data_IF_165616150973
#
_entry.id   IF_165616150973
#
_cell.length_a   1.000
_cell.length_b   1.000
_cell.length_c   1.000
_cell.angle_alpha   90.00
_cell.angle_beta   90.00
_cell.angle_gamma   90.00
#
_symmetry.space_group_name_H-M   'P 1'
#
loop_
_entity.id
_entity.type
_entity.pdbx_description
1 polymer ?
#
# COMPACT_ATOMS: atom_id res chain seq x y z
N UNK A 1 21.45 1.62 28.60
CA UNK A 1 21.36 0.65 27.88
C UNK A 1 22.00 -0.26 28.42
N UNK A 2 21.74 -1.46 28.88
CA UNK A 2 23.00 -2.59 28.95
C UNK A 2 22.41 -3.68 29.18
N UNK A 3 21.89 -3.84 28.26
CA UNK A 3 20.50 -5.75 28.48
C UNK A 3 22.00 -6.55 28.54
N UNK A 4 21.89 -6.98 29.77
CA UNK A 4 22.88 -8.00 30.51
C UNK A 4 22.85 -9.01 29.74
N UNK A 5 24.30 -9.40 28.87
CA UNK A 5 23.88 -11.17 29.02
C UNK A 5 23.95 -12.04 29.57
N UNK A 6 22.74 -12.95 29.19
CA UNK A 6 22.95 -13.94 30.46
C UNK A 6 23.99 -14.59 30.01
N UNK A 7 24.84 -14.55 30.88
CA UNK A 7 25.38 -15.78 31.21
C UNK A 7 25.23 -16.59 31.39
N UNK A 8 24.65 -18.21 30.59
CA UNK A 8 24.84 -19.59 30.65
C UNK A 8 26.43 -19.67 31.40
N UNK A 9 25.99 -20.32 32.89
CA UNK A 9 27.33 -21.01 33.42
C UNK A 9 27.66 -22.20 32.58
N UNK A 10 28.49 -21.62 31.31
CA UNK A 10 29.43 -23.15 30.75
C UNK A 10 30.31 -23.36 31.50
N UNK A 11 30.52 -24.09 32.49
CA UNK A 11 31.73 -24.40 32.97
C UNK A 11 32.85 -24.88 31.87
N UNK A 12 33.61 -24.18 32.30
CA UNK A 12 35.38 -24.40 31.50
C UNK A 12 35.66 -25.72 31.46
N UNK A 13 35.02 -26.21 30.43
CA UNK A 13 35.41 -27.67 29.51
C UNK A 13 36.41 -27.57 28.62
N UNK A 14 37.75 -27.58 28.69
CA UNK A 14 38.59 -27.03 27.54
C UNK A 14 38.50 -28.07 26.89
N UNK A 15 37.22 -28.15 25.14
CA UNK A 15 37.61 -28.66 24.06
C UNK A 15 36.79 -28.53 23.25
N UNK A 16 37.23 -27.52 22.26
CA UNK A 16 36.05 -27.13 20.63
C UNK A 16 35.33 -26.11 21.16
N UNK A 17 35.49 -25.00 21.23
CA UNK A 17 34.81 -23.67 20.86
C UNK A 17 33.79 -24.21 19.82
N UNK A 18 32.62 -24.49 19.82
CA UNK A 18 31.18 -24.40 19.00
C UNK A 18 31.15 -22.82 18.65
N UNK A 19 31.32 -22.49 17.84
CA UNK A 19 31.34 -20.92 17.21
C UNK A 19 29.76 -21.03 17.03
N UNK A 20 28.95 -20.58 18.38
CA UNK A 20 27.17 -20.88 18.76
C UNK A 20 26.66 -19.74 17.68
N UNK A 21 26.40 -19.71 16.49
CA UNK A 21 25.87 -19.04 15.55
C UNK A 21 24.57 -18.06 16.29
N UNK A 22 25.23 -16.70 15.38
CA UNK A 22 24.58 -15.74 16.27
C UNK A 22 22.94 -15.87 16.27
N UNK A 23 22.57 -16.77 15.78
CA UNK A 23 20.94 -17.54 15.27
C UNK A 23 20.90 -17.49 16.95
N UNK A 24 21.64 -17.88 17.85
CA UNK A 24 21.47 -18.71 19.25
C UNK A 24 22.01 -18.15 20.03
N UNK A 25 22.18 -16.86 19.93
CA UNK A 25 22.47 -16.05 20.98
C UNK A 25 21.43 -14.61 21.17
N UNK A 26 20.67 -14.32 21.67
CA UNK A 26 20.13 -13.28 21.93
C UNK A 26 20.45 -11.68 21.61
N UNK A 27 19.88 -11.26 20.44
CA UNK A 27 21.21 -9.86 19.67
C UNK A 27 20.87 -8.84 21.15
N UNK A 28 21.55 -7.85 21.00
CA UNK A 28 22.71 -6.81 21.97
C UNK A 28 21.31 -5.72 21.66
N UNK A 29 20.50 -5.85 20.81
CA UNK A 29 19.67 -4.58 20.84
C UNK A 29 18.22 -5.49 20.00
N UNK A 30 16.84 -4.63 20.38
CA UNK A 30 15.95 -5.08 19.47
C UNK A 30 15.66 -5.24 18.11
N UNK A 31 17.20 -5.01 17.26
CA UNK A 31 16.72 -4.87 15.76
C UNK A 31 15.97 -3.90 15.10
N UNK A 32 15.43 -3.83 14.47
CA UNK A 32 14.07 -3.25 13.32
C UNK A 32 12.81 -3.72 13.98
N UNK A 33 12.48 -3.25 14.01
CA UNK A 33 10.72 -3.50 14.59
C UNK A 33 9.87 -3.34 13.70
N UNK A 34 9.31 -3.75 12.57
CA UNK A 34 8.01 -3.31 11.68
C UNK A 34 6.52 -3.69 12.29
N UNK A 35 5.91 -2.57 11.28
CA UNK A 35 4.59 -2.21 11.56
C UNK A 35 3.88 -4.06 11.09
N UNK A 36 2.79 -4.64 11.84
CA UNK A 36 1.77 -5.47 12.00
C UNK A 36 2.84 -6.74 12.50
N UNK A 37 3.68 -6.52 12.78
CA UNK A 37 4.98 -7.82 13.82
C UNK A 37 4.25 -7.82 15.22
N UNK A 38 4.00 -8.67 16.26
CA UNK A 38 3.69 -9.24 17.32
C UNK A 38 4.72 -8.81 17.67
N UNK A 39 5.24 -7.79 18.39
CA UNK A 39 5.89 -7.36 19.78
C UNK A 39 5.90 -8.48 20.98
N UNK A 40 6.64 -8.44 21.40
CA UNK A 40 7.29 -9.87 22.48
C UNK A 40 8.07 -9.99 23.94
N UNK A 41 7.59 -9.39 24.78
CA UNK A 41 9.05 -9.48 25.49
C UNK A 41 9.01 -10.21 27.05
N UNK A 42 9.10 -10.63 27.58
CA UNK A 42 9.74 -11.61 28.91
C UNK A 42 10.21 -9.85 30.10
N UNK A 43 9.50 -10.03 30.88
CA UNK A 43 9.58 -9.15 31.97
C UNK A 43 10.39 -9.81 33.40
N UNK A 44 10.97 -9.63 34.24
CA UNK A 44 11.32 -10.43 35.05
C UNK A 44 11.83 -8.92 36.23
N UNK A 45 11.20 -9.35 37.81
CA UNK A 45 11.68 -8.19 38.32
C UNK A 45 11.56 -9.23 39.30
N UNK A 46 13.49 -8.99 39.69
CA UNK A 46 14.31 -9.87 40.94
C UNK A 46 14.33 -9.56 42.18
N UNK A 47 13.79 -9.99 43.10
CA UNK A 47 14.17 -9.47 44.74
C UNK A 47 15.57 -9.70 45.00
N UNK A 48 16.64 -8.55 44.56
CA UNK A 48 17.70 -8.65 45.20
C UNK A 48 18.15 -8.39 46.58
N UNK A 49 17.17 -7.98 47.46
CA UNK A 49 17.47 -7.78 48.97
C UNK A 49 17.65 -9.49 49.57
N UNK A 50 18.14 -9.01 50.58
CA UNK A 50 18.06 -10.12 51.31
C UNK A 50 17.23 -10.66 52.64
N UNK A 51 15.83 -10.29 52.20
CA UNK A 51 14.56 -10.05 52.77
C UNK A 51 13.88 -10.50 52.31
N UNK A 52 12.58 -10.77 52.62
CA UNK A 52 11.08 -10.72 51.62
C UNK A 52 10.62 -9.27 51.41
N UNK A 53 10.08 -9.32 50.14
CA UNK A 53 9.34 -7.98 50.08
C UNK A 53 7.92 -8.56 49.96
N UNK A 54 6.72 -7.33 50.31
CA UNK A 54 5.62 -7.61 50.41
C UNK A 54 5.03 -6.58 49.38
N UNK A 55 3.53 -7.29 49.21
CA UNK A 55 2.62 -6.63 48.08
C UNK A 55 3.23 -6.28 46.79
N UNK A 56 4.56 -7.62 46.07
CA UNK A 56 4.94 -7.01 45.01
C UNK A 56 3.96 -6.93 43.85
N UNK A 57 4.12 -5.53 43.22
CA UNK A 57 2.94 -5.84 41.94
C UNK A 57 3.78 -5.52 40.40
N UNK A 58 3.68 -5.80 39.24
CA UNK A 58 4.38 -5.84 38.17
C UNK A 58 3.18 -4.89 37.22
N UNK A 59 3.25 -4.41 36.52
CA UNK A 59 2.75 -3.97 35.40
C UNK A 59 3.68 -3.21 33.97
N UNK A 60 2.30 -4.00 33.25
CA UNK A 60 3.19 -3.39 32.02
C UNK A 60 1.87 -2.55 31.19
N UNK A 61 2.50 -1.89 30.32
CA UNK A 61 2.03 -0.83 29.33
C UNK A 61 2.49 -0.68 28.35
N UNK A 62 1.96 -0.76 27.14
CA UNK A 62 2.60 -0.33 25.85
C UNK A 62 1.79 1.20 25.19
N UNK A 63 3.15 2.16 25.40
CA UNK A 63 2.50 3.60 24.35
C UNK A 63 2.82 3.49 23.08
N UNK A 64 2.08 3.47 22.49
CA UNK A 64 1.91 4.17 21.05
C UNK A 64 1.63 5.29 20.59
N UNK A 65 2.60 5.90 19.66
CA UNK A 65 2.20 7.47 19.37
C UNK A 65 0.88 7.87 19.62
N UNK A 66 -0.34 7.36 19.92
CA UNK A 66 -1.86 7.76 19.52
C UNK A 66 -2.06 7.13 20.78
N UNK A 67 -2.03 5.73 21.33
CA UNK A 67 -2.78 5.35 22.13
C UNK A 67 -2.17 4.54 23.55
N UNK A 68 -2.56 4.02 24.74
CA UNK A 68 -1.57 3.35 25.40
C UNK A 68 -2.47 2.57 25.89
N UNK A 69 -2.10 1.14 26.13
CA UNK A 69 -2.87 -0.24 26.70
C UNK A 69 -1.97 -0.73 27.35
N UNK A 70 -2.81 -1.44 28.41
CA UNK A 70 -2.68 -2.55 29.43
C UNK A 70 -2.39 -3.36 29.00
N UNK A 71 -1.05 -4.27 29.20
CA UNK A 71 -0.58 -5.15 28.96
C UNK A 71 -0.80 -6.53 30.05
N UNK A 72 -1.44 -7.81 29.70
CA UNK A 72 -1.64 -8.94 30.47
C UNK A 72 -0.36 -9.76 30.28
N UNK A 73 -0.51 -10.69 31.18
CA UNK A 73 0.32 -12.02 30.91
C UNK A 73 -0.10 -12.91 30.09
N UNK A 74 0.76 -13.30 29.10
CA UNK A 74 0.30 -13.92 27.86
C UNK A 74 1.08 -15.90 28.02
N UNK A 75 1.98 -15.88 29.13
CA UNK A 75 2.66 -17.38 29.55
C UNK A 75 1.93 -18.36 29.23
N UNK A 76 0.58 -18.37 30.06
CA UNK A 76 0.18 -19.63 29.70
C UNK A 76 -0.77 -19.79 28.51
N UNK A 77 -1.03 -18.96 27.63
CA UNK A 77 -1.58 -19.09 26.18
C UNK A 77 -0.45 -19.60 25.05
N UNK A 78 1.11 -19.43 25.52
CA UNK A 78 2.22 -20.10 24.95
C UNK A 78 2.42 -21.01 25.51
N UNK A 79 1.65 -22.14 26.18
CA UNK A 79 1.81 -23.15 26.94
C UNK A 79 3.07 -23.32 27.94
N UNK A 80 2.99 -22.22 28.73
CA UNK A 80 4.26 -21.83 29.52
C UNK A 80 3.71 -22.03 31.17
N UNK A 81 4.17 -21.73 32.04
CA UNK A 81 3.56 -21.58 33.67
C UNK A 81 1.85 -20.55 33.62
N UNK A 82 1.42 -20.66 34.43
CA UNK A 82 0.71 -20.20 35.47
C UNK A 82 1.30 -18.88 35.24
N UNK A 83 0.50 -18.03 34.97
CA UNK A 83 0.64 -16.51 35.89
C UNK A 83 0.87 -16.67 37.16
N UNK A 84 1.78 -15.81 38.06
CA UNK A 84 1.84 -15.70 39.26
C UNK A 84 0.82 -14.94 39.91
N UNK A 85 -0.20 -14.67 41.22
CA UNK A 85 -0.31 -13.99 41.44
C UNK A 85 0.02 -12.32 41.45
N UNK A 86 -0.64 -11.43 40.93
CA UNK A 86 -0.48 -10.13 40.62
C UNK A 86 -1.25 -9.47 41.32
N UNK A 87 -0.56 -8.37 42.20
CA UNK A 87 -0.02 -8.45 43.44
C UNK A 87 0.37 -9.43 43.63
N UNK A 88 1.71 -9.85 44.28
CA UNK A 88 1.98 -10.75 44.39
C UNK A 88 1.89 -10.64 46.64
N UNK A 89 1.55 -11.30 46.96
CA UNK A 89 1.65 -11.00 48.71
C UNK A 89 3.12 -11.46 49.38
N UNK A 90 4.55 -11.93 48.97
CA UNK A 90 5.62 -12.20 48.92
C UNK A 90 6.05 -12.56 48.04
N UNK A 91 7.69 -11.99 47.81
CA UNK A 91 8.67 -12.06 47.01
C UNK A 91 9.39 -12.69 47.60
N UNK A 92 10.18 -13.43 47.94
CA UNK A 92 11.09 -13.98 48.88
C UNK A 92 12.62 -13.86 48.17
N UNK A 93 13.64 -13.65 49.04
CA UNK A 93 14.72 -13.00 48.51
C UNK A 93 15.59 -13.77 47.32
N UNK A 94 16.13 -13.39 46.39
CA UNK A 94 16.67 -14.27 45.65
C UNK A 94 15.82 -14.84 44.61
N UNK A 95 14.64 -14.49 44.56
CA UNK A 95 13.46 -15.06 43.40
C UNK A 95 12.56 -13.72 42.73
N UNK A 96 12.15 -14.12 41.57
CA UNK A 96 11.80 -13.40 40.90
C UNK A 96 9.96 -13.30 40.24
N UNK A 97 9.49 -11.98 40.07
CA UNK A 97 7.93 -12.47 39.26
C UNK A 97 8.16 -11.81 38.25
N UNK A 98 7.86 -12.59 37.36
CA UNK A 98 7.83 -12.84 35.77
C UNK A 98 6.43 -12.15 35.62
N UNK A 99 6.59 -12.00 33.91
CA UNK A 99 5.34 -11.54 33.08
C UNK A 99 6.05 -11.34 32.10
N UNK A 100 5.48 -12.32 30.57
CA UNK A 100 5.30 -12.01 29.32
C UNK A 100 4.50 -11.71 29.16
N UNK A 101 4.88 -10.42 27.96
CA UNK A 101 3.35 -10.19 27.29
C UNK A 101 4.18 -9.99 25.91
N UNK A 102 2.63 -9.68 24.86
CA UNK A 102 2.55 -9.62 23.86
C UNK A 102 1.67 -8.61 22.93
N UNK A 103 1.98 -7.57 22.25
CA UNK A 103 0.90 -6.95 21.66
C UNK A 103 1.34 -6.67 20.06
N UNK A 104 0.08 -6.91 19.02
CA UNK A 104 -0.22 -6.45 18.14
C UNK A 104 0.64 -5.13 17.31
N UNK A 105 1.47 -5.09 16.28
CA UNK A 105 1.79 -3.46 16.38
C UNK A 105 0.74 -3.27 15.22
N UNK A 106 0.03 -1.99 15.49
CA UNK A 106 -0.93 -1.32 14.27
C UNK A 106 -0.36 -0.13 13.92
N UNK A 107 0.80 0.44 14.70
CA UNK A 107 1.21 1.88 14.41
C UNK A 107 2.09 1.63 14.10
N UNK A 108 2.83 2.76 12.85
CA UNK A 108 4.16 3.64 12.94
C UNK A 108 4.51 4.25 13.82
N UNK A 109 5.91 4.47 14.30
CA UNK A 109 6.57 5.59 15.20
C UNK A 109 7.21 5.28 16.65
N UNK A 110 7.67 6.09 17.38
CA UNK A 110 8.00 5.05 18.83
C UNK A 110 7.01 5.07 19.98
N UNK A 111 7.50 3.96 19.87
CA UNK A 111 6.79 3.33 21.17
C UNK A 111 7.34 3.18 22.45
N UNK A 112 6.46 2.89 23.51
CA UNK A 112 7.51 3.06 24.98
C UNK A 112 6.55 2.06 25.61
N UNK A 113 7.24 1.15 26.28
CA UNK A 113 6.95 -0.25 26.99
C UNK A 113 7.03 0.57 28.25
N UNK A 114 6.32 1.22 28.96
CA UNK A 114 6.55 1.25 30.73
C UNK A 114 6.31 0.25 31.49
N UNK A 115 7.07 -0.68 32.12
CA UNK A 115 7.34 -1.50 33.20
C UNK A 115 7.21 -1.01 34.59
N UNK A 116 5.94 -0.69 35.32
CA UNK A 116 6.35 -0.62 36.93
C UNK A 116 6.24 -1.44 37.71
N UNK A 117 6.76 -1.44 38.93
CA UNK A 117 6.82 -2.07 40.08
C UNK A 117 6.54 -1.41 40.99
N UNK A 118 5.48 -2.06 42.17
CA UNK A 118 5.15 -1.36 43.29
C UNK A 118 5.45 -2.88 44.46
N UNK A 119 6.11 -2.12 45.95
CA UNK A 119 6.17 -2.95 46.73
C UNK A 119 5.98 -2.37 47.92
N UNK A 120 5.62 -2.80 49.16
CA UNK A 120 6.43 -2.03 50.68
C UNK A 120 8.03 -2.05 51.01
N UNK A 121 8.04 -0.72 51.26
CA UNK A 121 9.05 -0.94 51.73
C UNK A 121 9.53 -2.18 53.16
N UNK A 122 10.61 -2.68 53.36
CA UNK A 122 10.52 -3.65 54.25
C UNK A 122 10.98 -2.98 55.79
N UNK A 123 11.63 -1.45 55.41
CA UNK A 123 11.75 -0.96 57.21
C UNK A 123 10.67 -0.35 57.14
N UNK A 124 10.41 0.60 56.04
CA UNK A 124 9.45 1.74 57.04
C UNK A 124 7.91 1.19 56.89
N UNK A 125 7.44 0.30 56.36
CA UNK A 125 6.54 -0.28 55.98
C UNK A 125 5.85 0.19 54.71
N UNK A 126 6.26 1.57 54.25
CA UNK A 126 5.35 2.71 52.99
C UNK A 126 5.53 2.15 51.81
N UNK A 127 4.47 2.33 51.13
CA UNK A 127 4.31 1.65 49.33
C UNK A 127 5.28 2.57 48.47
N UNK A 128 6.61 2.02 47.99
CA UNK A 128 7.12 2.39 47.14
C UNK A 128 7.31 1.88 45.69
N UNK A 129 7.54 2.71 44.51
CA UNK A 129 7.22 2.16 43.10
C UNK A 129 8.42 2.49 42.71
N UNK A 130 8.26 2.13 41.52
CA UNK A 130 9.99 1.93 40.45
C UNK A 130 9.09 2.38 39.00
N UNK A 131 9.80 2.93 38.25
CA UNK A 131 9.06 2.59 36.68
C UNK A 131 10.50 2.40 35.71
N UNK A 132 10.43 1.52 34.13
CA UNK A 132 11.50 1.67 33.45
C UNK A 132 10.72 2.10 32.67
N UNK A 133 11.47 2.74 31.80
CA UNK A 133 10.23 3.14 29.99
C UNK A 133 11.66 2.10 29.18
N UNK A 134 11.04 0.91 28.34
CA UNK A 134 11.59 0.73 27.00
C UNK A 134 11.40 1.25 26.21
N UNK A 135 12.25 2.55 25.14
CA UNK A 135 11.66 2.69 23.68
C UNK A 135 12.15 2.24 22.49
N UNK A 136 11.48 2.11 21.95
CA UNK A 136 12.02 1.20 20.36
C UNK A 136 10.79 2.03 19.39
N UNK A 137 11.52 2.03 18.01
CA UNK A 137 11.07 2.39 16.59
C UNK A 137 10.30 1.60 16.09
N UNK A 138 9.16 1.67 15.87
CA UNK A 138 8.39 1.13 14.90
C UNK A 138 8.30 1.68 13.09
N UNK A 139 8.71 0.59 12.19
CA UNK A 139 8.88 1.44 11.07
C UNK A 139 8.11 0.19 9.81
N UNK A 140 7.79 1.17 8.73
CA UNK A 140 7.28 0.25 8.01
C UNK A 140 7.90 -0.65 6.98
N UNK A 141 7.28 -1.77 6.85
CA UNK A 141 8.25 -3.23 6.28
C UNK A 141 7.90 -3.14 5.14
N UNK A 142 6.70 -2.28 4.46
CA UNK A 142 6.62 -2.87 2.82
C UNK A 142 6.03 -1.11 2.33
N UNK A 143 6.62 -0.85 0.96
CA UNK A 143 5.81 0.31 0.08
C UNK A 143 4.63 -0.53 -0.67
N UNK A 144 3.63 -0.41 -0.28
CA UNK A 144 2.46 -0.77 -1.12
C UNK A 144 1.95 0.15 -2.36
N UNK A 145 1.64 0.18 -3.67
CA UNK A 145 1.21 0.93 -4.36
C UNK A 145 -0.14 0.07 -5.46
N UNK A 146 -0.92 0.86 -5.43
CA UNK A 146 -2.15 -0.07 -6.37
C UNK A 146 -2.46 0.85 -7.69
N UNK A 147 -2.82 -0.01 -8.89
CA UNK A 147 -2.97 0.93 -10.05
C UNK A 147 -4.46 -0.83 -10.12
N UNK A 148 -4.93 0.46 -10.46
CA UNK A 148 -6.53 0.34 -11.06
C UNK A 148 -6.98 0.40 -12.65
N UNK A 149 -7.40 -0.46 -13.24
CA UNK A 149 -7.75 -0.27 -14.16
C UNK A 149 -9.05 -0.80 -14.73
N UNK A 150 -10.51 -0.39 -15.16
CA UNK A 150 -11.37 -0.99 -16.02
C UNK A 150 -11.58 -1.49 -17.04
N UNK A 151 -11.84 -2.47 -17.56
CA UNK A 151 -11.75 -3.32 -18.81
C UNK A 151 -13.34 -3.73 -19.14
N UNK A 152 -14.04 -3.34 -19.45
CA UNK A 152 -15.04 -4.46 -20.62
C UNK A 152 -16.19 -4.13 -19.00
N UNK A 153 -16.09 -3.56 -17.83
CA UNK A 153 -17.47 -3.55 -16.54
C UNK A 153 -16.57 -4.78 -15.70
N UNK A 154 -15.09 -4.96 -15.92
CA UNK A 154 -14.06 -5.75 -15.17
C UNK A 154 -13.38 -4.59 -14.39
N UNK A 155 -13.06 -4.68 -13.08
CA UNK A 155 -12.46 -4.23 -12.42
C UNK A 155 -10.74 -4.77 -12.03
N UNK A 156 -9.47 -4.49 -12.75
CA UNK A 156 -8.38 -4.94 -12.33
C UNK A 156 -7.46 -4.23 -11.44
N UNK A 157 -7.03 -5.22 -10.39
CA UNK A 157 -6.41 -4.26 -9.50
C UNK A 157 -4.98 -4.61 -9.24
N UNK A 158 -3.95 -3.69 -10.16
CA UNK A 158 -2.39 -4.78 -9.98
C UNK A 158 -1.47 -3.81 -8.70
N UNK A 159 -1.63 -4.41 -7.50
CA UNK A 159 -0.69 -4.57 -6.31
C UNK A 159 0.93 -4.81 -6.45
N UNK A 160 1.94 -3.46 -6.13
CA UNK A 160 3.26 -3.46 -6.38
C UNK A 160 3.40 -3.00 -4.60
N UNK A 161 4.24 -4.63 -4.17
CA UNK A 161 4.44 -4.40 -2.97
C UNK A 161 6.07 -4.61 -2.88
N UNK A 162 6.57 -3.90 -2.30
CA UNK A 162 8.03 -3.73 -2.54
C UNK A 162 8.75 -3.66 -1.06
N UNK A 163 9.46 -4.66 -0.81
CA UNK A 163 10.45 -4.88 0.81
C UNK A 163 11.41 -3.46 0.77
N UNK A 164 10.72 -2.61 1.76
CA UNK A 164 11.73 -1.54 2.14
C UNK A 164 12.68 -1.94 3.73
N UNK A 165 12.27 -3.19 4.32
CA UNK A 165 13.34 -3.68 5.81
C UNK A 165 14.92 -3.33 5.17
N UNK A 166 15.56 -3.64 5.84
CA UNK A 166 17.04 -4.21 5.76
C UNK A 166 17.58 -5.96 5.38
N UNK A 167 16.18 -6.73 5.66
CA UNK A 167 16.55 -8.00 5.75
C UNK A 167 15.38 -8.95 5.01
N UNK A 168 15.79 -9.74 4.45
CA UNK A 168 14.67 -10.78 3.31
C UNK A 168 13.85 -11.24 4.41
N UNK A 169 12.61 -10.90 3.87
CA UNK A 169 11.30 -11.17 4.24
C UNK A 169 11.05 -12.69 3.73
N UNK A 170 10.55 -13.50 4.48
CA UNK A 170 9.52 -14.82 3.65
C UNK A 170 8.01 -14.69 4.28
N UNK A 171 7.59 -14.09 2.65
CA UNK A 171 6.00 -13.79 2.41
C UNK A 171 5.38 -15.10 2.62
N UNK A 172 4.24 -15.20 3.11
CA UNK A 172 3.89 -16.47 3.51
C UNK A 172 2.53 -16.26 2.62
N UNK A 173 1.71 -15.34 2.92
CA UNK A 173 0.19 -15.19 1.72
C UNK A 173 0.11 -13.29 1.57
N UNK A 174 -0.31 -13.73 -0.08
CA UNK A 174 -0.89 -12.20 -0.35
C UNK A 174 -2.26 -12.72 -0.76
N UNK A 175 -2.71 -11.92 -0.05
CA UNK A 175 -4.55 -11.93 -0.42
C UNK A 175 -5.13 -10.93 -0.35
N UNK A 176 -5.74 -10.59 -1.63
CA UNK A 176 -6.86 -9.63 -1.70
C UNK A 176 -8.38 -10.04 -1.42
N UNK A 177 -8.48 -9.23 -0.56
CA UNK A 177 -9.60 -9.48 0.44
C UNK A 177 -11.02 -8.28 0.22
N UNK A 178 -11.68 -9.12 -1.05
CA UNK A 178 -12.89 -8.37 -1.05
C UNK A 178 -14.19 -7.89 -0.04
N UNK A 179 -14.43 -6.71 -0.99
CA UNK A 179 -15.75 -5.91 0.23
C UNK A 179 -16.77 -6.71 -0.49
N UNK A 180 -17.68 -7.05 0.29
CA UNK A 180 -19.11 -7.37 -0.14
C UNK A 180 -19.21 -6.32 -1.15
N UNK A 181 -20.00 -6.45 -2.44
CA UNK A 181 -20.54 -7.82 -2.87
C UNK A 181 -19.63 -8.23 -3.86
N UNK A 182 -18.41 -7.45 -3.83
CA UNK A 182 -17.54 -8.24 -5.11
C UNK A 182 -16.18 -9.21 -4.39
N UNK A 183 -16.33 -10.13 -5.40
CA UNK A 183 -15.44 -11.32 -5.62
C UNK A 183 -14.06 -11.03 -6.57
N UNK A 184 -12.62 -11.73 -5.88
CA UNK A 184 -11.42 -11.06 -6.15
C UNK A 184 -10.84 -12.94 -6.38
N UNK A 185 -10.27 -12.79 -7.44
CA UNK A 185 -9.70 -13.67 -8.36
C UNK A 185 -8.30 -13.24 -8.50
N UNK A 186 -6.98 -13.73 -7.88
CA UNK A 186 -5.45 -13.86 -8.36
C UNK A 186 -5.25 -14.39 -9.67
N UNK A 187 -4.68 -13.56 -10.96
CA UNK A 187 -4.34 -13.77 -11.82
C UNK A 187 -3.20 -14.34 -12.38
N UNK A 188 -2.09 -13.75 -11.42
CA UNK A 188 -0.89 -14.38 -11.71
C UNK A 188 -0.23 -15.26 -10.42
N UNK A 189 -0.44 -16.23 -10.27
CA UNK A 189 -0.35 -17.31 -9.39
C UNK A 189 1.00 -17.80 -9.96
N UNK A 190 1.79 -17.39 -10.33
CA UNK A 190 3.64 -17.77 -10.22
C UNK A 190 3.63 -18.95 -8.94
N UNK A 191 3.43 -20.22 -9.19
CA UNK A 191 2.96 -21.04 -8.09
C UNK A 191 4.64 -21.72 -8.06
N UNK A 192 5.53 -20.87 -8.38
CA UNK A 192 7.18 -21.21 -8.44
C UNK A 192 7.99 -19.99 -7.48
N UNK A 193 6.84 -19.37 -7.20
CA UNK A 193 7.39 -17.54 -6.41
C UNK A 193 8.24 -18.14 -5.17
N UNK A 194 9.64 -17.83 -5.32
CA UNK A 194 10.46 -18.12 -4.10
C UNK A 194 9.52 -17.29 -2.80
N UNK A 195 9.54 -17.72 -1.77
CA UNK A 195 8.64 -16.86 -0.52
C UNK A 195 9.53 -15.80 -0.23
N UNK A 196 11.07 -16.22 -0.41
CA UNK A 196 11.68 -15.01 0.15
C UNK A 196 11.64 -13.52 -0.44
N UNK A 197 11.41 -12.37 -0.07
CA UNK A 197 11.72 -11.00 -0.82
C UNK A 197 12.98 -10.56 0.05
N UNK A 198 13.64 -10.16 -1.04
CA UNK A 198 14.99 -9.25 -0.58
C UNK A 198 14.98 -8.25 -0.16
N UNK A 199 15.26 -7.38 0.38
CA UNK A 199 15.73 -5.99 0.49
C UNK A 199 15.62 -5.21 -1.14
N UNK A 200 14.34 -4.19 -1.29
CA UNK A 200 14.40 -3.28 -2.88
C UNK A 200 13.60 -4.34 -3.41
N UNK A 201 13.75 -5.60 -3.28
CA UNK A 201 12.81 -6.94 -4.23
C UNK A 201 11.18 -6.22 -4.42
N UNK A 202 10.54 -6.30 -5.46
CA UNK A 202 9.64 -6.10 -5.43
C UNK A 202 8.52 -7.21 -5.99
N UNK A 203 7.51 -7.29 -5.46
CA UNK A 203 6.33 -8.42 -6.00
C UNK A 203 5.03 -7.70 -6.71
N UNK A 204 4.70 -8.05 -8.34
CA UNK A 204 3.67 -8.00 -8.42
C UNK A 204 2.50 -9.03 -8.20
N UNK A 205 1.13 -8.34 -8.19
CA UNK A 205 0.26 -9.55 -7.64
C UNK A 205 -1.41 -8.65 -8.33
N UNK A 206 -1.99 -9.16 -9.40
CA UNK A 206 -2.94 -8.90 -10.08
C UNK A 206 -4.07 -9.63 -9.65
N UNK A 207 -4.99 -9.03 -9.28
CA UNK A 207 -6.39 -9.36 -9.10
C UNK A 207 -7.33 -9.05 -9.93
N UNK A 208 -8.30 -9.75 -10.34
CA UNK A 208 -9.72 -9.48 -11.05
C UNK A 208 -10.71 -9.82 -9.93
N UNK A 209 -11.43 -8.20 -10.01
CA UNK A 209 -12.33 -8.22 -8.95
C UNK A 209 -14.25 -7.74 -9.41
N UNK A 210 -14.53 -8.71 -9.55
CA UNK A 210 -16.21 -8.52 -10.11
C UNK A 210 -17.13 -8.51 -9.00
N UNK A 211 -18.37 -8.54 -9.27
CA UNK A 211 -19.42 -8.36 -8.49
C UNK A 211 -20.67 -9.05 -9.78
N UNK A 212 -21.30 -9.98 -9.48
CA UNK A 212 -22.60 -10.60 -10.08
C UNK A 212 -23.79 -9.55 -10.35
N UNK A 213 -24.34 -8.54 -10.04
CA UNK A 213 -25.71 -7.65 -9.85
C UNK A 213 -24.97 -6.55 -9.17
N UNK A 214 -23.84 -5.51 -9.98
CA UNK A 214 -23.57 -4.63 -9.54
C UNK A 214 -23.09 -4.07 -10.96
N UNK A 215 -24.01 -2.48 -11.12
CA UNK A 215 -23.91 -2.00 -12.19
C UNK A 215 -22.43 -1.15 -12.20
N UNK A 216 -21.48 -1.38 -12.65
CA UNK A 216 -20.17 -0.81 -12.22
C UNK A 216 -20.20 0.56 -13.14
N UNK A 217 -21.15 0.84 -13.26
CA UNK A 217 -21.32 2.17 -14.01
C UNK A 217 -21.27 3.43 -12.85
N UNK A 218 -21.67 2.84 -11.29
CA UNK A 218 -22.13 3.87 -10.20
C UNK A 218 -20.66 3.95 -9.21
N UNK A 219 -20.33 5.11 -9.87
CA UNK A 219 -19.20 5.69 -8.92
C UNK A 219 -18.16 5.52 -7.97
N UNK A 220 -17.34 6.37 -6.93
CA UNK A 220 -16.79 5.44 -6.34
C UNK A 220 -16.82 4.05 -5.20
N UNK A 221 -16.40 3.28 -5.60
CA UNK A 221 -17.32 2.16 -4.91
C UNK A 221 -15.11 0.87 -4.19
N UNK A 222 -15.95 0.50 -2.85
CA UNK A 222 -15.05 0.14 -2.26
C UNK A 222 -14.86 -1.52 -2.42
N UNK A 223 -13.54 -1.60 -3.33
CA UNK A 223 -13.14 -2.83 -4.06
C UNK A 223 -13.07 -3.69 -3.15
N UNK A 224 -12.37 -3.92 -1.71
CA UNK A 224 -11.26 -4.53 -1.04
C UNK A 224 -10.41 -4.16 -0.51
N UNK A 225 -9.71 -5.26 0.32
CA UNK A 225 -7.69 -4.38 0.99
C UNK A 225 -7.00 -6.01 0.48
N UNK A 226 -6.26 -5.57 0.35
CA UNK A 226 -4.97 -6.12 0.41
C UNK A 226 -4.46 -6.73 1.80
N UNK A 227 -4.21 -8.33 2.04
CA UNK A 227 -3.53 -8.68 3.14
C UNK A 227 -2.39 -8.81 2.99
N UNK A 228 -1.00 -8.70 3.84
CA UNK A 228 0.29 -9.48 3.95
C UNK A 228 0.12 -9.80 4.57
N UNK A 229 1.04 -11.15 4.58
CA UNK A 229 1.76 -12.04 5.95
C UNK A 229 2.76 -12.38 5.76
N UNK A 230 3.69 -12.23 6.48
CA UNK A 230 5.31 -12.69 6.08
C UNK A 230 6.03 -13.36 7.83
N UNK A 231 7.02 -13.40 7.45
CA UNK A 231 8.14 -14.01 8.64
C UNK A 231 9.50 -13.13 8.44
N UNK A 232 10.05 -12.76 9.60
CA UNK A 232 11.10 -12.08 9.37
C UNK A 232 12.48 -13.39 9.88
N UNK A 233 13.65 -12.50 9.87
CA UNK A 233 14.52 -13.91 9.56
C UNK A 233 14.84 -14.05 11.34
N UNK A 234 14.25 -13.94 12.51
CA UNK A 234 14.33 -14.31 13.46
C UNK A 234 13.11 -15.32 14.13
N UNK A 235 12.30 -15.17 13.20
CA UNK A 235 10.78 -15.67 13.01
C UNK A 235 9.41 -14.90 13.10
N UNK A 236 9.73 -13.84 13.70
CA UNK A 236 8.47 -12.94 14.28
C UNK A 236 7.57 -13.05 12.76
N UNK A 237 6.26 -13.38 13.02
CA UNK A 237 5.19 -13.28 12.16
C UNK A 237 4.87 -11.82 12.32
N UNK A 238 4.52 -11.38 10.99
CA UNK A 238 3.93 -10.43 10.31
C UNK A 238 2.89 -9.78 10.11
N UNK A 239 1.51 -9.27 10.28
CA UNK A 239 0.75 -9.09 9.17
C UNK A 239 0.16 -7.98 9.45
N UNK A 240 -0.12 -7.34 8.05
CA UNK A 240 -0.67 -5.89 7.66
C UNK A 240 -2.07 -5.86 6.27
N UNK A 241 -2.75 -5.28 6.90
CA UNK A 241 -3.73 -5.01 5.90
C UNK A 241 -3.67 -3.64 5.64
N UNK A 242 -4.09 -3.11 4.45
CA UNK A 242 -3.95 -1.59 3.31
C UNK A 242 -5.33 -1.08 3.77
N UNK A 243 -5.57 0.01 3.58
CA UNK A 243 -6.57 0.57 2.91
C UNK A 243 -7.48 0.61 2.16
N UNK A 244 -9.10 0.44 2.15
CA UNK A 244 -9.23 -0.24 1.23
C UNK A 244 -9.05 0.41 -0.49
N UNK A 245 -8.84 -0.44 -1.27
CA UNK A 245 -8.69 0.27 -2.48
C UNK A 245 -10.13 0.53 -3.68
N UNK A 246 -9.83 2.25 -3.27
CA UNK A 246 -11.41 2.17 -3.71
C UNK A 246 -11.04 2.67 -5.62
N UNK A 247 -12.47 2.01 -5.67
CA UNK A 247 -12.62 2.19 -7.77
C UNK A 247 -12.54 4.04 -7.27
N UNK A 248 -11.68 4.39 -8.35
CA UNK A 248 -11.31 6.06 -8.88
C UNK A 248 -12.31 5.48 -10.23
N UNK A 249 -13.44 5.79 -10.20
CA UNK A 249 -14.15 5.89 -11.22
C UNK A 249 -13.51 7.40 -12.09
N UNK A 250 -12.97 7.24 -13.33
CA UNK A 250 -12.81 8.49 -13.85
C UNK A 250 -14.04 8.70 -14.38
N UNK A 251 -14.60 9.74 -13.57
CA UNK A 251 -15.75 10.87 -14.35
C UNK A 251 -16.21 10.28 -15.66
N UNK A 252 -17.46 9.38 -15.59
CA UNK A 252 -17.98 8.72 -17.25
C UNK A 252 -18.22 10.46 -17.75
N UNK A 253 -17.11 10.85 -18.86
CA UNK A 253 -16.95 11.77 -19.34
C UNK A 253 -18.59 12.21 -20.62
N UNK A 254 -19.83 12.51 -19.62
CA UNK A 254 -20.38 12.83 -20.56
C UNK A 254 -20.81 13.09 -22.12
N UNK A 255 -19.46 13.33 -22.89
CA UNK A 255 -19.34 13.41 -24.05
C UNK A 255 -17.45 13.20 -24.22
N UNK A 256 -17.44 12.14 -25.55
CA UNK A 256 -15.48 12.19 -26.09
C UNK A 256 -15.73 12.15 -27.48
N UNK A 257 -14.41 12.92 -27.24
CA UNK A 257 -13.72 12.71 -28.92
C UNK A 257 -13.03 11.75 -29.68
N UNK A 258 -12.99 11.07 -30.10
CA UNK A 258 -12.11 10.28 -30.49
C UNK A 258 -11.52 10.50 -32.19
N UNK A 259 -10.15 10.26 -32.34
CA UNK A 259 -9.79 10.68 -34.33
C UNK A 259 -9.57 9.05 -34.83
N UNK A 260 -10.39 9.00 -36.07
CA UNK A 260 -10.08 7.85 -36.73
C UNK A 260 -9.44 8.32 -37.88
N UNK A 261 -8.08 7.88 -38.66
CA UNK A 261 -7.61 8.24 -39.54
C UNK A 261 -7.85 6.72 -40.32
N UNK A 262 -7.47 7.50 -41.61
CA UNK A 262 -7.42 6.50 -43.16
C UNK A 262 -6.05 5.02 -42.76
N UNK A 263 -6.52 4.15 -43.33
CA UNK A 263 -5.62 3.06 -42.70
C UNK A 263 -4.47 3.24 -43.73
N UNK A 264 -4.54 3.64 -44.89
CA UNK A 264 -3.08 4.02 -46.02
C UNK A 264 -2.89 5.64 -45.87
N UNK A 265 -2.91 6.22 -44.63
CA UNK A 265 -2.65 7.56 -44.18
C UNK A 265 -1.20 7.13 -44.91
N UNK A 266 -1.04 8.68 -45.60
CA UNK A 266 0.52 8.69 -46.14
C UNK A 266 0.69 10.52 -46.06
N UNK A 267 0.59 10.72 -44.92
CA UNK A 267 1.14 12.37 -44.58
C UNK A 267 2.14 12.40 -45.18
N UNK A 268 2.46 13.44 -45.85
CA UNK A 268 3.40 14.72 -46.17
C UNK A 268 3.54 15.79 -45.43
N UNK A 269 4.82 16.69 -45.66
CA UNK A 269 5.14 17.47 -45.12
C UNK A 269 4.11 18.51 -45.97
N UNK A 270 3.07 19.47 -45.57
CA UNK A 270 2.85 20.51 -46.33
C UNK A 270 1.65 20.54 -47.29
N UNK A 271 1.32 19.00 -47.15
CA UNK A 271 0.14 18.57 -47.26
C UNK A 271 -1.13 18.36 -47.30
N UNK A 272 -2.14 18.66 -47.21
CA UNK A 272 -3.40 18.19 -46.23
C UNK A 272 -3.77 16.74 -46.20
N UNK A 273 -4.13 16.30 -45.03
CA UNK A 273 -4.89 15.27 -45.24
C UNK A 273 -6.30 14.96 -44.45
N UNK A 274 -7.36 14.29 -44.79
CA UNK A 274 -9.06 14.51 -44.03
C UNK A 274 -8.44 13.27 -42.68
N UNK A 275 -9.08 13.79 -41.39
CA UNK A 275 -9.22 12.93 -40.45
C UNK A 275 -10.55 12.89 -39.99
N UNK A 276 -11.31 11.99 -39.62
CA UNK A 276 -12.47 11.89 -38.69
C UNK A 276 -12.47 11.79 -37.64
N UNK A 277 -13.34 13.12 -37.15
CA UNK A 277 -13.62 13.09 -35.63
C UNK A 277 -14.80 12.57 -35.34
N UNK A 278 -14.36 11.91 -34.04
CA UNK A 278 -16.09 10.90 -33.50
C UNK A 278 -16.44 11.29 -32.40
N UNK A 279 -17.30 12.42 -32.47
CA UNK A 279 -17.83 12.91 -31.48
C UNK A 279 -18.78 11.66 -30.86
N UNK A 280 -18.85 11.56 -29.15
CA UNK A 280 -20.36 10.77 -28.94
C UNK A 280 -20.81 11.26 -27.61
N UNK A 281 -21.92 11.24 -27.55
CA UNK A 281 -22.58 11.89 -26.50
C UNK A 281 -23.06 10.38 -25.22
N UNK A 282 -22.43 10.04 -24.16
CA UNK A 282 -21.90 8.84 -23.39
C UNK A 282 -23.13 9.09 -22.45
N UNK A 283 -23.77 10.32 -22.27
CA UNK A 283 -24.98 10.57 -21.82
C UNK A 283 -26.41 10.19 -21.34
N UNK A 284 -27.35 10.45 -21.08
CA UNK A 284 -28.96 10.25 -21.52
C UNK A 284 -29.56 11.56 -21.75
N UNK A 285 -28.56 12.67 -21.54
CA UNK A 285 -29.23 13.82 -22.29
C UNK A 285 -29.18 13.99 -23.50
N UNK A 286 -30.05 14.76 -24.36
CA UNK A 286 -29.42 15.73 -25.40
C UNK A 286 -28.17 16.97 -25.11
N UNK A 287 -26.90 17.12 -25.96
CA UNK A 287 -26.01 17.97 -25.58
C UNK A 287 -25.66 18.65 -26.78
N UNK A 288 -25.81 20.11 -26.50
CA UNK A 288 -25.29 20.92 -27.61
C UNK A 288 -23.94 20.92 -28.02
N UNK A 289 -23.33 20.28 -28.89
CA UNK A 289 -22.09 19.69 -28.81
C UNK A 289 -21.49 20.38 -30.09
N UNK A 290 -19.99 21.22 -29.43
CA UNK A 290 -19.36 21.84 -30.80
C UNK A 290 -17.92 21.23 -30.32
N UNK A 291 -17.35 21.11 -31.58
CA UNK A 291 -15.87 20.54 -31.72
C UNK A 291 -15.42 21.45 -31.86
N UNK A 292 -14.01 22.14 -31.11
CA UNK A 292 -13.12 22.80 -31.11
C UNK A 292 -11.51 22.52 -31.51
N UNK A 293 -10.85 23.27 -32.20
CA UNK A 293 -9.51 22.83 -32.72
C UNK A 293 -8.72 23.74 -31.73
N UNK A 294 -8.30 23.76 -30.96
CA UNK A 294 -7.66 25.02 -30.54
C UNK A 294 -5.93 25.35 -30.98
N UNK A 295 -5.60 26.10 -31.19
CA UNK A 295 -4.30 26.58 -32.67
C UNK A 295 -3.43 26.72 -31.60
N UNK A 296 -3.04 27.44 -30.52
CA UNK A 296 -2.50 27.41 -29.22
C UNK A 296 -1.65 26.25 -28.88
N UNK A 297 -2.75 24.74 -28.69
CA UNK A 297 -2.23 23.67 -28.61
C UNK A 297 -1.63 22.66 -29.75
N UNK A 298 -1.73 23.23 -31.02
CA UNK A 298 -1.52 22.40 -31.81
C UNK A 298 -0.33 22.47 -32.15
N UNK A 299 0.61 21.47 -32.54
CA UNK A 299 2.20 21.56 -32.35
C UNK A 299 2.73 20.15 -33.91
N UNK A 300 2.99 20.76 -34.88
CA UNK A 300 3.97 19.33 -36.07
C UNK A 300 2.37 19.51 -37.09
N UNK A 301 1.04 19.29 -36.24
CA UNK A 301 -0.17 18.98 -37.65
C UNK A 301 -0.82 19.98 -36.91
N UNK A 302 -1.28 21.13 -38.18
CA UNK A 302 -2.57 22.34 -37.72
C UNK A 302 -3.92 21.67 -38.20
N UNK A 303 -5.05 22.08 -37.80
CA UNK A 303 -6.49 22.34 -38.68
C UNK A 303 -5.97 23.50 -39.94
N UNK A 304 -6.37 22.99 -41.31
CA UNK A 304 -6.22 23.90 -42.11
C UNK A 304 -7.73 24.23 -42.16
N UNK A 305 -8.67 23.59 -41.92
CA UNK A 305 -10.39 24.35 -42.13
C UNK A 305 -10.86 25.40 -40.87
N UNK A 306 -12.20 25.05 -40.47
CA UNK A 306 -12.86 26.00 -39.14
C UNK A 306 -11.85 25.10 -37.91
N UNK A 307 -11.45 26.42 -36.92
CA UNK A 307 -11.53 26.07 -35.94
C UNK A 307 -12.39 25.39 -35.26
N UNK A 308 -13.42 25.60 -35.26
CA UNK A 308 -14.83 24.84 -34.51
C UNK A 308 -16.11 24.96 -35.44
N UNK A 309 -16.57 23.80 -34.94
CA UNK A 309 -17.83 23.66 -35.84
C UNK A 309 -18.92 22.91 -35.16
N UNK A 310 -19.69 23.28 -35.35
CA UNK A 310 -20.92 23.22 -34.50
C UNK A 310 -21.89 22.01 -34.92
N UNK A 311 -22.23 20.78 -34.24
CA UNK A 311 -22.77 19.54 -34.33
C UNK A 311 -24.22 19.91 -33.92
N UNK A 312 -24.63 20.67 -33.49
CA UNK A 312 -25.52 21.37 -32.39
C UNK A 312 -26.26 20.12 -31.52
N UNK A 313 -27.78 19.57 -31.74
CA UNK A 313 -28.15 18.68 -30.42
C UNK A 313 -27.81 17.30 -30.67
N UNK A 314 -27.13 16.52 -30.22
CA UNK A 314 -26.41 15.43 -30.32
C UNK A 314 -27.48 14.22 -29.24
N UNK A 315 -28.06 13.67 -29.09
CA UNK A 315 -28.77 12.83 -28.31
C UNK A 315 -28.05 11.97 -27.58
N UNK A 316 -28.34 11.50 -26.56
CA UNK A 316 -27.99 10.42 -25.48
C UNK A 316 -27.64 9.05 -26.19
N UNK A 317 -26.56 8.90 -26.12
CA UNK A 317 -25.92 7.22 -26.67
C UNK A 317 -25.73 7.49 -28.37
N UNK A 318 -25.60 8.63 -29.21
CA UNK A 318 -25.43 8.66 -30.42
C UNK A 318 -24.07 9.20 -30.55
N UNK A 319 -23.55 9.14 -31.41
CA UNK A 319 -22.41 9.60 -32.37
C UNK A 319 -22.34 10.15 -33.74
N UNK A 320 -21.69 11.51 -33.51
CA UNK A 320 -21.29 12.13 -35.10
C UNK A 320 -20.12 12.33 -34.97
N UNK A 321 -20.23 12.33 -36.90
CA UNK A 321 -18.88 12.12 -37.40
C UNK A 321 -18.32 13.44 -38.22
N UNK A 322 -17.47 14.01 -37.45
CA UNK A 322 -16.98 14.86 -38.85
C UNK A 322 -15.35 14.97 -39.23
N UNK A 323 -15.33 15.52 -40.52
CA UNK A 323 -13.79 15.19 -41.24
C UNK A 323 -13.62 16.32 -41.49
N UNK A 324 -12.16 16.34 -40.82
CA UNK A 324 -11.15 17.58 -40.65
C UNK A 324 -10.03 17.94 -41.22
N UNK A 325 -9.71 18.49 -42.42
CA UNK A 325 -8.35 18.45 -42.83
C UNK A 325 -7.33 19.10 -42.27
N UNK A 326 -6.45 18.21 -41.99
CA UNK A 326 -5.56 18.49 -41.37
C UNK A 326 -4.25 19.00 -41.89
N UNK A 327 -3.29 19.79 -42.12
CA UNK A 327 -1.68 20.11 -42.09
C UNK A 327 -0.83 19.73 -42.16
N UNK A 328 0.39 18.87 -41.62
CA UNK A 328 1.42 18.29 -41.89
C UNK A 328 2.07 19.64 -41.71
N UNK A 329 3.00 19.85 -40.79
CA UNK A 329 4.56 21.29 -40.88
C UNK A 329 5.34 20.46 -40.37
N UNK A 330 5.99 19.79 -39.57
CA UNK A 330 6.81 19.12 -39.31
C UNK A 330 6.86 17.57 -39.60
N UNK A 331 8.08 16.91 -40.52
CA UNK A 331 8.21 15.75 -41.00
C UNK A 331 8.56 14.45 -39.29
N UNK A 332 8.48 13.66 -39.70
CA UNK A 332 8.87 12.34 -38.20
C UNK A 332 7.19 12.13 -37.71
N UNK A 333 7.09 11.44 -36.42
CA UNK A 333 6.61 11.05 -35.63
C UNK A 333 5.57 12.35 -34.67
N UNK A 334 4.64 13.10 -35.47
CA UNK A 334 3.77 14.12 -35.15
C UNK A 334 2.22 13.64 -34.10
N UNK A 335 1.68 14.26 -32.84
CA UNK A 335 0.87 13.83 -32.60
C UNK A 335 -0.30 15.30 -32.88
N UNK A 336 -1.44 14.54 -32.81
CA UNK A 336 -2.66 15.57 -32.88
C UNK A 336 -3.21 16.05 -32.07
N UNK A 337 -2.60 16.87 -31.48
CA UNK A 337 -3.08 17.95 -30.43
C UNK A 337 -3.97 18.65 -30.32
N UNK A 338 -4.60 19.63 -28.99
CA UNK A 338 -5.76 20.71 -29.34
C UNK A 338 -7.08 20.22 -29.78
N UNK A 339 -7.71 19.01 -28.94
CA UNK A 339 -9.11 18.87 -29.98
C UNK A 339 -9.88 18.54 -28.55
N UNK A 340 -10.80 19.43 -28.71
CA UNK A 340 -11.73 19.01 -27.39
C UNK A 340 -13.70 19.10 -27.91
N UNK A 341 -14.56 18.36 -27.51
CA UNK A 341 -15.33 18.80 -28.08
C UNK A 341 -16.44 19.84 -26.32
N UNK A 342 -17.02 20.64 -27.03
CA UNK A 342 -17.24 21.88 -25.95
C UNK A 342 -19.18 21.25 -26.05
N UNK A 343 -19.24 21.42 -25.08
CA UNK A 343 -21.48 21.50 -24.77
C UNK A 343 -21.76 23.23 -24.43
N UNK A 344 -22.46 23.52 -25.44
CA UNK A 344 -22.41 25.12 -25.99
C UNK A 344 -23.70 25.10 -24.67
N UNK A 345 -24.29 24.37 -24.06
CA UNK A 345 -25.08 24.93 -23.30
C UNK A 345 -24.52 25.14 -21.81
N UNK A 346 -23.93 24.23 -21.53
CA UNK A 346 -23.02 23.90 -19.84
C UNK A 346 -21.76 24.53 -20.37
N UNK A 347 -20.89 25.51 -21.50
CA UNK A 347 -20.12 25.53 -21.46
C UNK A 347 -18.88 24.15 -20.45
N UNK A 348 -19.24 23.33 -20.79
CA UNK A 348 -18.05 22.08 -20.16
C UNK A 348 -17.30 21.53 -21.29
N UNK A 349 -16.33 21.39 -21.61
CA UNK A 349 -14.99 20.62 -21.75
C UNK A 349 -14.45 19.58 -21.97
N UNK A 350 -14.73 18.91 -23.03
CA UNK A 350 -14.47 17.56 -22.91
C UNK A 350 -12.94 17.01 -24.05
N UNK A 351 -12.27 16.61 -23.53
CA UNK A 351 -10.31 17.35 -24.36
C UNK A 351 -10.74 15.62 -25.00
N UNK A 352 -9.64 15.28 -26.09
CA UNK A 352 -9.63 14.03 -26.77
C UNK A 352 -8.96 12.90 -26.11
N UNK A 353 -9.41 11.40 -25.72
CA UNK A 353 -9.26 11.04 -24.92
C UNK A 353 -8.05 9.94 -25.18
N UNK A 354 -7.63 9.67 -26.26
CA UNK A 354 -6.46 9.00 -26.90
C UNK A 354 -5.72 9.58 -27.79
N UNK A 355 -4.46 10.11 -27.88
CA UNK A 355 -3.46 10.99 -28.27
C UNK A 355 -3.37 10.61 -29.75
N UNK A 356 -3.31 10.94 -30.99
CA UNK A 356 -3.24 9.89 -32.14
C UNK A 356 -1.88 10.21 -32.57
N UNK A 357 -1.07 8.99 -32.89
CA UNK A 357 0.05 9.98 -33.84
C UNK A 357 0.00 9.81 -35.33
N UNK A 358 0.70 10.28 -35.79
CA UNK A 358 0.79 10.33 -37.61
C UNK A 358 2.13 10.26 -38.16
N UNK A 359 2.82 9.55 -38.70
CA UNK A 359 4.10 9.74 -39.39
C UNK A 359 4.13 10.29 -40.57
N UNK A 360 5.27 11.47 -40.41
CA UNK A 360 4.90 12.22 -41.13
C UNK A 360 6.18 12.43 -42.27
N UNK A 361 6.11 12.20 -43.56
CA UNK A 361 7.45 12.33 -44.38
C UNK A 361 7.70 13.64 -44.77
N UNK A 362 8.95 13.56 -44.86
CA UNK A 362 9.86 14.73 -45.13
C UNK A 362 9.60 15.11 -47.09
N UNK A 363 8.45 16.32 -47.47
CA UNK A 363 8.75 16.19 -48.68
C UNK A 363 9.58 16.63 -49.86
N UNK A 364 10.95 15.87 -49.21
CA UNK A 364 12.30 16.01 -50.30
C UNK A 364 12.40 14.45 -50.63
N UNK A 365 11.29 14.25 -51.76
CA UNK A 365 12.26 12.84 -52.64
C UNK A 365 13.00 13.55 -53.42
N UNK A 366 14.64 13.51 -52.52
CA UNK A 366 15.41 13.26 -53.62
C UNK A 366 15.79 12.69 -54.68
N UNK A 367 15.91 13.43 -55.63
CA UNK A 367 16.15 12.70 -56.92
C UNK A 367 16.83 12.22 -56.94
#
# INVERSE_FOLDING_TARGET
>A
MRLYKPRLSIEKSYRREFALSNMLLLPDSFGNIYLGETFSSYISVINQFSCDLHQVGLTAKLQTPTTRSDLSDRRLARGGTTPPTNPAAVLSAGSNLDMAVEYELNEIGVHTLRVGVSYLDPITSEAKSLRKFYRFQVLNPFTITFKHVLIKDESYVEAKIQNITQTPLHVETIAFVPSPPFHALELSADTAANPLVFPEDTIHRTFKVTAAHLDLSLGTLNLGRLEVAWKSAMGESGRMQTQPVMRKVGSVKEASVSIQLPSSLHAKVGTPFIATFLIQNNGSRAMNLQLQLRRELMVGILCCGLSHQNLGTVQGGTTVTVDVPLLPLIAGLQQIRGVFAVDMDTTVEFPQEKLVHVLVKSGVDSK
#
